data_IF_210980815716
#
_entry.id   IF_210980815716
#
_cell.length_a   1.000
_cell.length_b   1.000
_cell.length_c   1.000
_cell.angle_alpha   90.00
_cell.angle_beta   90.00
_cell.angle_gamma   90.00
#
_symmetry.space_group_name_H-M   'P 1'
#
loop_
_entity.id
_entity.type
_entity.pdbx_description
1 polymer ?
#
# COMPACT_ATOMS: atom_id res chain seq x y z
N UNK A 1 -6.06 -11.08 3.57
CA UNK A 1 -6.80 -10.92 2.31
C UNK A 1 -7.27 -9.49 2.88
N UNK A 2 -8.41 -9.33 4.20
CA UNK A 2 -8.41 -8.28 4.48
C UNK A 2 -7.45 -7.08 4.88
N UNK A 3 -6.64 -7.49 6.19
CA UNK A 3 -5.29 -6.10 6.54
C UNK A 3 -4.58 -5.80 4.97
N UNK A 4 -4.63 -6.90 3.88
CA UNK A 4 -3.79 -6.31 2.64
C UNK A 4 -4.36 -5.75 2.05
N UNK A 5 -5.85 -5.70 1.82
CA UNK A 5 -7.06 -4.65 1.36
C UNK A 5 -6.87 -3.07 1.82
N UNK A 6 -6.38 -3.08 3.15
CA UNK A 6 -6.35 -1.92 3.63
C UNK A 6 -5.52 -0.87 3.94
N UNK A 7 -4.68 -2.21 3.74
CA UNK A 7 -3.23 -1.65 3.47
C UNK A 7 -3.12 -0.74 2.32
N UNK A 8 -3.38 -1.42 1.38
CA UNK A 8 -3.69 -0.89 -0.20
C UNK A 8 -4.43 0.49 -0.42
N UNK A 9 -5.46 0.27 0.47
CA UNK A 9 -6.18 1.51 0.23
C UNK A 9 -6.35 2.75 1.06
N UNK A 10 -5.72 2.54 2.44
CA UNK A 10 -4.50 3.39 3.04
C UNK A 10 -3.49 4.05 2.26
N UNK A 11 -2.28 3.44 1.94
CA UNK A 11 -1.32 4.02 0.86
C UNK A 11 -1.78 4.60 -0.57
N UNK A 12 -3.24 4.75 -0.79
CA UNK A 12 -3.72 5.20 -1.51
C UNK A 12 -4.39 6.75 -1.35
N UNK A 13 -5.60 6.31 -0.33
CA UNK A 13 -6.42 7.23 -0.18
C UNK A 13 -6.00 7.89 1.03
N UNK A 14 -5.20 7.44 2.26
CA UNK A 14 -4.78 8.40 3.14
C UNK A 14 -3.50 9.27 3.64
N UNK A 15 -2.84 9.12 2.15
CA UNK A 15 -1.53 10.20 2.47
C UNK A 15 -1.55 11.68 2.76
N UNK A 16 -0.67 12.50 3.33
CA UNK A 16 -1.00 13.84 3.73
C UNK A 16 -0.89 14.56 2.02
N UNK A 17 -1.82 15.91 1.98
CA UNK A 17 -1.94 16.54 1.39
C UNK A 17 -0.55 17.32 1.07
N UNK A 18 -0.36 17.29 -0.54
CA UNK A 18 1.14 17.89 -1.00
C UNK A 18 2.20 16.56 -0.96
N UNK A 19 2.02 15.21 -0.68
CA UNK A 19 2.64 14.30 -0.65
C UNK A 19 2.76 13.25 -1.72
N UNK A 20 3.82 13.21 -2.81
CA UNK A 20 3.94 12.67 -4.08
C UNK A 20 4.28 11.31 -3.96
N UNK A 21 3.89 10.64 -4.59
CA UNK A 21 4.11 9.37 -4.81
C UNK A 21 5.20 8.61 -4.40
N UNK A 22 6.33 9.64 -5.32
CA UNK A 22 8.26 9.52 -5.28
C UNK A 22 8.21 9.73 -3.91
N UNK A 23 7.95 10.63 -3.00
CA UNK A 23 8.08 11.02 -1.74
C UNK A 23 8.11 10.23 -0.76
N UNK A 24 7.65 9.09 -1.04
CA UNK A 24 6.60 7.83 -0.16
C UNK A 24 7.92 6.84 0.49
N UNK A 25 8.22 6.56 1.74
CA UNK A 25 9.50 6.02 2.24
C UNK A 25 9.04 4.55 1.52
N UNK A 26 10.53 4.38 1.27
CA UNK A 26 10.79 2.88 0.48
C UNK A 26 10.44 1.79 1.87
N UNK A 27 10.13 1.65 2.79
CA UNK A 27 9.46 0.59 3.42
C UNK A 27 7.76 0.55 2.91
N UNK A 28 6.87 1.66 3.24
CA UNK A 28 5.49 1.87 2.83
C UNK A 28 5.54 1.53 1.67
N UNK A 29 6.27 1.41 0.28
CA UNK A 29 6.26 0.56 -1.02
C UNK A 29 6.44 -0.84 -0.76
N UNK A 30 7.35 -1.36 -0.42
CA UNK A 30 7.77 -2.69 0.02
C UNK A 30 6.63 -3.46 0.41
N UNK A 31 5.72 -2.67 1.41
CA UNK A 31 4.92 -3.05 2.19
C UNK A 31 3.49 -3.07 0.93
N UNK A 32 3.00 -2.27 0.44
CA UNK A 32 2.44 -2.36 -0.84
C UNK A 32 2.24 -3.23 -1.25
N UNK A 33 3.67 -3.39 -1.97
CA UNK A 33 3.84 -4.63 -3.50
C UNK A 33 3.84 -6.22 -2.45
N UNK A 34 4.21 -6.29 -1.18
CA UNK A 34 3.88 -7.89 -0.52
C UNK A 34 2.48 -7.71 -0.27
N UNK A 35 1.79 -6.15 -0.13
CA UNK A 35 -0.07 -6.54 -0.04
C UNK A 35 -0.96 -7.27 -1.54
N UNK A 36 -0.06 -6.18 -2.23
CA UNK A 36 -1.04 -6.64 -3.50
C UNK A 36 -0.42 -8.44 -4.01
N UNK A 37 0.81 -8.93 -3.65
CA UNK A 37 1.05 -10.11 -3.76
C UNK A 37 0.37 -11.03 -3.06
N UNK A 38 -0.10 -10.42 -1.39
CA UNK A 38 -0.63 -11.25 -1.15
C UNK A 38 -2.23 -11.69 -1.19
N UNK A 39 -2.93 -10.33 -1.61
CA UNK A 39 -4.13 -10.43 -2.36
C UNK A 39 -4.11 -11.21 -4.06
N UNK A 40 -3.03 -11.08 -4.64
CA UNK A 40 -3.32 -12.03 -6.13
C UNK A 40 -2.91 -13.50 -5.51
N UNK A 41 -2.40 -14.18 -4.70
CA UNK A 41 -2.22 -15.72 -4.22
C UNK A 41 -3.00 -15.64 -3.04
N UNK A 42 -3.56 -15.34 -2.34
CA UNK A 42 -5.04 -15.71 -1.35
C UNK A 42 -6.30 -15.24 -2.43
N UNK A 43 -6.86 -16.21 -3.25
CA UNK A 43 -7.94 -15.77 -3.88
C UNK A 43 -9.27 -15.31 -3.38
#
# INVERSE_FOLDING_TARGET
ILGAINFISTVGNMRSPGLVAERIPLFVWAVTVTAVLLVASLP
#
